data_IF_588514625620
#
_entry.id   IF_588514625620
#
_cell.length_a   1.000
_cell.length_b   1.000
_cell.length_c   1.000
_cell.angle_alpha   90.00
_cell.angle_beta   90.00
_cell.angle_gamma   90.00
#
_symmetry.space_group_name_H-M   'P 1'
#
loop_
_entity.id
_entity.type
_entity.pdbx_description
1 polymer ?
#
# COMPACT_ATOMS: atom_id res chain seq x y z
N UNK A 1 -5.21 -0.29 -4.29
CA UNK A 1 -5.86 -0.84 -3.13
C UNK A 1 -5.85 -2.03 -3.42
N UNK A 2 -7.18 -2.72 -3.58
CA UNK A 2 -7.47 -4.01 -3.36
C UNK A 2 -7.05 -5.12 -3.83
N UNK A 3 -6.20 -4.98 -5.04
CA UNK A 3 -5.10 -6.17 -5.34
C UNK A 3 -4.23 -6.54 -3.83
N UNK A 4 -3.42 -5.18 -3.44
CA UNK A 4 -2.54 -5.48 -2.09
C UNK A 4 -3.50 -6.28 -0.87
N UNK A 5 -4.78 -5.81 -0.48
CA UNK A 5 -5.38 -6.26 0.45
C UNK A 5 -5.62 -7.87 -0.03
N UNK A 6 -6.19 -8.19 -1.46
CA UNK A 6 -6.22 -9.75 -1.76
C UNK A 6 -4.95 -10.36 -1.30
N UNK A 7 -3.56 -9.78 -2.06
CA UNK A 7 -2.16 -9.99 -1.37
C UNK A 7 -2.23 -10.72 -0.20
N UNK A 8 -2.40 -9.45 0.31
CA UNK A 8 -2.35 -9.04 2.15
C UNK A 8 -3.47 -10.84 2.81
N UNK A 9 -4.46 -10.72 2.25
CA UNK A 9 -5.68 -11.70 3.06
C UNK A 9 -5.26 -13.25 2.57
N UNK A 10 -4.84 -13.19 1.13
CA UNK A 10 -4.77 -14.48 0.03
C UNK A 10 -3.29 -15.32 1.46
N UNK A 11 -2.50 -14.54 1.21
CA UNK A 11 -1.32 -14.96 2.13
C UNK A 11 -1.44 -15.10 3.81
N UNK A 12 -2.10 -14.50 4.22
CA UNK A 12 -3.09 -14.63 5.88
C UNK A 12 -3.59 -16.06 5.96
N UNK A 13 -4.18 -15.76 5.01
CA UNK A 13 -5.64 -17.05 5.08
C UNK A 13 -5.05 -18.56 4.79
N UNK A 14 -3.95 -18.34 3.40
CA UNK A 14 -3.77 -19.29 2.47
C UNK A 14 -4.44 -20.15 2.26
N UNK A 15 -5.54 -19.61 1.28
CA UNK A 15 -6.89 -19.87 0.47
C UNK A 15 -7.59 -19.02 -0.38
N UNK A 16 -8.40 -19.37 -1.12
CA UNK A 16 -8.94 -18.40 -1.98
C UNK A 16 -9.98 -17.40 -1.05
N UNK A 17 -9.39 -15.88 -1.23
CA UNK A 17 -9.90 -15.26 -0.79
C UNK A 17 -11.00 -14.59 -2.05
N UNK A 18 -12.43 -13.59 -1.43
CA UNK A 18 -12.39 -12.42 -2.30
C UNK A 18 -13.29 -11.36 -1.12
N UNK A 19 -13.37 -10.56 -2.06
CA UNK A 19 -13.15 -8.82 -1.45
C UNK A 19 -15.29 -9.19 -0.99
N UNK A 20 -15.05 -9.10 -0.05
CA UNK A 20 -16.95 -8.81 0.53
C UNK A 20 -17.36 -7.64 0.90
N UNK A 21 -16.20 -6.79 1.34
CA UNK A 21 -16.73 -5.48 1.53
C UNK A 21 -15.26 -4.30 1.37
N UNK A 22 -15.99 -3.15 0.99
CA UNK A 22 -14.46 -2.22 1.07
C UNK A 22 -15.28 -0.34 1.50
N UNK A 23 -14.60 -0.28 3.00
CA UNK A 23 -14.86 0.97 3.39
C UNK A 23 -14.69 1.88 2.62
N UNK A 24 -14.63 3.07 3.27
CA UNK A 24 -14.37 4.53 2.85
C UNK A 24 -13.06 4.68 2.71
N UNK A 25 -12.75 4.61 1.27
CA UNK A 25 -11.01 5.22 1.09
C UNK A 25 -11.17 6.85 1.31
N UNK A 26 -9.42 7.50 2.09
CA UNK A 26 -9.87 8.61 2.24
C UNK A 26 -8.81 8.98 1.56
N UNK A 27 -8.98 9.90 0.93
CA UNK A 27 -8.13 10.33 -0.36
C UNK A 27 -7.42 12.05 0.30
N UNK A 28 -6.33 11.85 0.64
CA UNK A 28 -5.82 13.06 1.43
C UNK A 28 -4.64 14.05 0.41
N UNK A 29 -4.33 13.58 -0.45
CA UNK A 29 -3.47 14.29 -1.49
C UNK A 29 -3.11 13.45 -2.94
N UNK A 30 -3.37 14.43 -3.93
CA UNK A 30 -3.13 13.82 -5.12
C UNK A 30 -1.67 13.18 -5.79
N UNK A 31 -2.06 12.25 -6.47
CA UNK A 31 -0.99 11.18 -7.28
C UNK A 31 -0.93 12.03 -8.67
N UNK A 32 0.23 12.57 -8.92
CA UNK A 32 0.67 13.09 -10.09
C UNK A 32 1.23 12.08 -11.27
N UNK A 33 1.14 12.21 -12.43
CA UNK A 33 1.81 11.01 -13.38
C UNK A 33 3.39 11.58 -13.29
N UNK A 34 3.77 10.37 -13.08
CA UNK A 34 5.57 10.48 -13.01
C UNK A 34 5.76 10.10 -11.45
N UNK A 35 4.79 10.34 -10.34
CA UNK A 35 4.91 9.73 -9.01
C UNK A 35 4.92 8.52 -9.08
N UNK A 36 5.90 7.67 -8.31
CA UNK A 36 5.65 6.29 -7.30
C UNK A 36 4.95 6.22 -6.38
N UNK A 37 4.22 4.90 -6.73
CA UNK A 37 3.05 4.66 -5.76
C UNK A 37 3.68 3.25 -5.25
N UNK A 38 3.57 3.19 -3.78
CA UNK A 38 4.03 2.45 -2.76
C UNK A 38 2.55 1.80 -2.28
N UNK A 39 2.50 0.84 -2.15
CA UNK A 39 0.76 0.14 -2.06
C UNK A 39 1.01 -1.31 -0.55
N UNK A 40 0.97 -0.56 0.62
CA UNK A 40 1.53 -1.28 1.82
C UNK A 40 0.17 -1.77 2.43
N UNK A 41 -0.20 -3.39 2.91
CA UNK A 41 -1.31 -3.91 2.95
C UNK A 41 -0.96 -4.87 4.49
N UNK A 42 -1.55 -4.24 5.38
CA UNK A 42 -2.12 -4.87 6.96
C UNK A 42 -2.96 -5.77 6.87
N UNK A 43 -2.50 -6.41 7.37
CA UNK A 43 -3.75 -7.64 8.29
C UNK A 43 -3.91 -7.41 9.44
N UNK A 44 -5.19 -6.37 9.91
CA UNK A 44 -5.14 -5.27 11.09
C UNK A 44 -6.22 -6.78 11.96
N UNK A 45 -7.14 -7.27 11.54
CA UNK A 45 -8.32 -8.33 12.22
C UNK A 45 -8.75 -9.36 11.45
N UNK A 46 -9.33 -10.26 12.56
CA UNK A 46 -10.00 -11.38 11.62
C UNK A 46 -10.76 -11.78 12.50
N UNK A 47 -12.09 -11.89 11.58
CA UNK A 47 -13.20 -12.80 12.15
C UNK A 47 -13.20 -14.22 11.78
N UNK A 48 -14.19 -15.11 12.11
CA UNK A 48 -14.15 -16.16 11.84
C UNK A 48 -13.79 -16.89 10.59
N UNK A 49 -14.80 -16.34 9.63
CA UNK A 49 -13.95 -16.67 8.12
C UNK A 49 -13.71 -15.00 7.53
N UNK A 50 -13.67 -13.88 7.92
CA UNK A 50 -12.76 -12.58 7.31
C UNK A 50 -11.67 -12.13 7.87
N UNK A 51 -11.04 -11.69 7.21
CA UNK A 51 -10.18 -11.13 7.60
C UNK A 51 -9.81 -9.50 6.99
N UNK A 52 -9.73 -8.29 8.00
CA UNK A 52 -9.32 -7.26 7.44
C UNK A 52 -8.15 -6.78 7.45
N UNK A 53 -8.29 -5.98 6.03
CA UNK A 53 -6.69 -5.31 5.62
C UNK A 53 -6.90 -3.76 5.80
N UNK A 54 -5.62 -3.37 6.62
CA UNK A 54 -5.51 -1.68 5.91
C UNK A 54 -5.17 -1.77 5.00
N UNK A 55 -4.99 -1.08 3.68
CA UNK A 55 -4.26 -0.56 2.44
C UNK A 55 -3.74 1.13 2.75
N UNK A 56 -2.12 1.10 2.64
CA UNK A 56 -1.84 2.47 2.57
C UNK A 56 -1.15 2.66 0.95
N UNK A 57 -1.53 4.19 0.49
CA UNK A 57 -0.57 3.95 -0.84
C UNK A 57 0.30 5.46 -0.62
N UNK A 58 1.21 5.42 -0.54
CA UNK A 58 2.30 6.60 -0.27
C UNK A 58 2.62 6.84 -1.71
N UNK A 59 2.63 8.42 -1.86
CA UNK A 59 3.28 8.92 -2.90
C UNK A 59 4.35 8.89 -2.93
N UNK A 60 5.12 8.98 -4.20
CA UNK A 60 7.13 9.76 -4.13
C UNK A 60 6.94 10.66 -5.37
N UNK A 61 7.69 11.91 -5.08
CA UNK A 61 8.31 12.19 -6.72
C UNK A 61 9.74 12.07 -6.24
N UNK A 62 9.90 10.99 -7.42
CA UNK A 62 11.29 10.12 -7.45
C UNK A 62 12.71 11.30 -7.60
N UNK A 63 12.26 12.56 -8.30
CA UNK A 63 13.47 13.91 -8.45
C UNK A 63 13.46 14.68 -7.09
N UNK A 64 12.65 14.76 -6.19
CA UNK A 64 12.92 15.39 -5.10
C UNK A 64 12.88 14.69 -3.85
N UNK A 65 12.33 13.42 -3.90
CA UNK A 65 12.26 12.50 -2.90
C UNK A 65 10.92 12.66 -1.59
N UNK A 66 10.52 13.27 -2.03
CA UNK A 66 9.20 13.49 -1.08
C UNK A 66 8.28 12.21 -1.08
N UNK A 67 7.79 12.21 -0.08
CA UNK A 67 6.87 11.08 -0.16
C UNK A 67 5.63 11.80 1.07
N UNK A 68 4.50 10.78 0.32
CA UNK A 68 3.35 11.10 1.18
C UNK A 68 2.16 10.35 1.28
N UNK A 69 1.30 10.29 2.59
CA UNK A 69 0.08 9.36 2.18
C UNK A 69 -0.86 10.03 1.63
N UNK A 70 -0.88 9.62 0.27
CA UNK A 70 -1.72 9.87 -1.01
C UNK A 70 -3.43 9.00 -0.42
N UNK A 71 -3.62 7.76 0.00
CA UNK A 71 -4.80 8.05 0.24
C UNK A 71 -4.69 6.39 0.93
N UNK A 72 -5.90 6.16 1.96
CA UNK A 72 -5.60 5.00 2.96
C UNK A 72 -7.46 4.51 2.54
N UNK A 73 -7.39 2.80 2.52
CA UNK A 73 -8.80 2.64 2.87
C UNK A 73 -8.32 1.22 3.09
N UNK A 74 -9.74 0.34 3.64
CA UNK A 74 -9.65 -0.79 4.70
C UNK A 74 -10.86 -1.69 4.07
N UNK A 75 -10.01 -2.73 3.58
CA UNK A 75 -10.93 -3.97 2.91
C UNK A 75 -11.23 -5.16 3.75
N UNK A 76 -12.50 -5.80 3.96
CA UNK A 76 -12.76 -7.05 4.54
C UNK A 76 -13.10 -8.13 3.46
N UNK A 77 -11.98 -9.54 3.47
CA UNK A 77 -12.03 -9.95 2.79
C UNK A 77 -12.79 -11.82 3.18
N UNK A 78 -13.51 -12.60 2.62
CA UNK A 78 -13.69 -13.75 2.62
C UNK A 78 -13.07 -14.75 2.45
N UNK A 79 -12.60 -15.18 3.36
CA UNK A 79 -11.77 -16.78 2.23
C UNK A 79 -13.03 -17.85 2.70
N UNK A 80 -12.48 -18.46 1.15
CA UNK A 80 -13.58 -19.72 0.82
C UNK A 80 -12.87 -21.01 0.47
N UNK A 81 -13.69 -22.13 0.63
CA UNK A 81 -13.49 -23.58 -0.04
C UNK A 81 -13.07 -23.70 -1.27
N UNK A 82 -13.01 -25.12 -1.62
CA UNK A 82 -13.06 -25.60 -2.97
C UNK A 82 -14.45 -25.25 -3.62
N UNK A 83 -15.39 -25.55 -2.79
CA UNK A 83 -16.94 -25.56 -3.39
C UNK A 83 -17.51 -23.94 -3.29
N UNK A 84 -16.37 -23.07 -2.41
CA UNK A 84 -16.81 -21.39 -3.12
C UNK A 84 -17.40 -21.24 -1.85
N UNK A 85 -17.50 -21.89 -0.62
CA UNK A 85 -18.23 -21.64 0.78
C UNK A 85 -17.16 -20.91 1.65
N UNK A 86 -17.75 -19.70 2.65
CA UNK A 86 -16.92 -19.35 3.62
C UNK A 86 -16.79 -20.24 4.60
N UNK A 87 -15.38 -20.43 4.82
CA UNK A 87 -14.04 -21.40 5.44
C UNK A 87 -13.84 -20.58 6.74
N UNK A 88 -13.93 -21.26 7.82
CA UNK A 88 -12.88 -20.72 9.08
C UNK A 88 -10.99 -20.54 8.69
N UNK A 89 -10.63 -19.52 9.34
CA UNK A 89 -9.68 -19.23 9.30
C UNK A 89 -8.43 -20.03 10.43
N UNK A 90 -7.57 -20.50 10.28
CA UNK A 90 -6.62 -20.71 11.08
C UNK A 90 -6.22 -19.57 12.20
N UNK A 91 -6.26 -19.60 13.41
CA UNK A 91 -5.71 -18.82 14.32
C UNK A 91 -4.48 -18.64 14.43
N UNK A 92 -4.16 -17.24 14.19
CA UNK A 92 -2.34 -16.94 13.77
C UNK A 92 -2.05 -15.89 14.65
N UNK A 93 -3.11 -15.37 15.81
CA UNK A 93 -2.56 -14.34 17.36
C UNK A 93 -3.37 -13.36 16.56
N UNK A 94 -3.62 -12.90 15.26
CA UNK A 94 -4.14 -11.44 15.29
C UNK A 94 -6.05 -11.71 15.65
N UNK A 95 -6.42 -10.78 16.39
CA UNK A 95 -7.66 -10.78 16.83
C UNK A 95 -8.42 -9.09 16.49
N UNK A 96 -10.07 -9.79 16.42
CA UNK A 96 -10.33 -7.94 16.15
C UNK A 96 -10.61 -7.68 17.76
N UNK A 97 -9.44 -6.16 17.02
CA UNK A 97 -10.56 -4.96 18.61
C UNK A 97 -12.00 -5.06 17.91
N UNK A 98 -12.71 -5.29 18.50
CA UNK A 98 -14.03 -4.85 18.95
C UNK A 98 -14.79 -3.43 18.58
N UNK A 99 -14.18 -2.59 18.33
CA UNK A 99 -14.45 -1.31 18.14
C UNK A 99 -14.10 -0.07 17.49
N UNK A 100 -15.24 -0.22 16.45
CA UNK A 100 -15.41 1.13 15.37
C UNK A 100 -14.77 2.26 16.33
N UNK A 101 -13.85 2.50 16.11
CA UNK A 101 -12.36 4.04 16.13
C UNK A 101 -11.94 4.16 15.18
N UNK A 102 -11.90 5.64 14.50
CA UNK A 102 -10.93 5.44 13.72
C UNK A 102 -9.68 6.41 14.54
N UNK A 103 -8.92 5.26 15.01
CA UNK A 103 -7.56 5.05 15.77
C UNK A 103 -7.10 5.34 14.65
N UNK A 104 -6.63 6.63 14.66
CA UNK A 104 -4.91 7.25 14.10
C UNK A 104 -3.73 6.37 14.35
N UNK A 105 -3.87 5.23 13.95
CA UNK A 105 -2.85 4.36 13.89
C UNK A 105 -1.74 5.11 13.41
N UNK A 106 -0.81 5.94 14.07
CA UNK A 106 -0.45 7.34 13.45
C UNK A 106 0.06 7.21 12.19
N UNK A 107 0.00 7.82 11.00
CA UNK A 107 0.40 8.25 10.30
C UNK A 107 2.33 8.37 10.44
N UNK A 108 2.52 7.18 11.12
CA UNK A 108 3.90 6.72 10.60
C UNK A 108 4.37 7.14 9.18
N UNK A 109 4.87 8.32 9.37
CA UNK A 109 5.73 8.20 8.04
C UNK A 109 6.49 6.51 7.48
N UNK A 110 6.24 5.78 6.56
CA UNK A 110 6.70 4.83 6.84
C UNK A 110 8.03 5.07 6.21
N UNK A 111 8.75 4.51 6.99
CA UNK A 111 10.67 4.74 7.56
C UNK A 111 11.16 3.61 6.30
N UNK A 112 10.76 4.42 5.25
CA UNK A 112 11.96 4.15 4.06
C UNK A 112 12.87 4.45 3.86
N UNK A 113 14.06 3.92 4.89
CA UNK A 113 15.58 4.45 4.50
C UNK A 113 15.72 3.94 3.31
N UNK A 114 15.80 4.94 2.39
CA UNK A 114 16.41 4.86 1.08
C UNK A 114 17.42 5.61 1.50
N UNK A 115 18.23 3.97 1.82
CA UNK A 115 19.77 4.66 2.44
C UNK A 115 20.51 4.42 0.92
N UNK A 116 20.80 6.06 0.53
CA UNK A 116 21.90 6.95 -0.25
C UNK A 116 21.23 7.64 -1.18
N UNK A 117 21.20 9.45 -1.59
CA UNK A 117 20.91 9.89 -2.58
C UNK A 117 21.87 9.24 -3.85
N UNK A 118 22.06 8.73 -4.86
CA UNK A 118 22.72 9.06 -5.85
C UNK A 118 23.35 9.76 -6.06
N UNK A 119 24.08 10.94 -5.45
CA UNK A 119 25.28 11.47 -5.63
C UNK A 119 25.87 10.90 -6.84
N UNK A 120 25.64 11.37 -8.23
CA UNK A 120 26.28 11.20 -9.65
C UNK A 120 27.77 12.18 -9.66
N UNK A 121 28.77 10.83 -9.49
CA UNK A 121 30.26 12.07 -9.50
C UNK A 121 30.39 12.82 -10.93
N UNK A 122 29.77 13.87 -11.06
CA UNK A 122 31.45 14.02 -12.09
C UNK A 122 30.59 14.69 -13.24
N UNK A 123 28.96 14.81 -13.47
CA UNK A 123 28.88 14.95 -15.09
C UNK A 123 28.75 16.46 -15.16
N UNK A 124 29.95 17.11 -15.17
CA UNK A 124 30.75 18.66 -16.05
C UNK A 124 29.67 19.09 -17.20
N UNK A 125 28.28 19.58 -17.42
CA UNK A 125 27.68 19.91 -18.65
C UNK A 125 28.74 20.99 -18.85
N UNK A 126 29.27 20.45 -20.07
CA UNK A 126 30.24 21.18 -21.19
C UNK A 126 29.17 21.13 -22.81
N UNK A 127 28.17 21.81 -22.72
CA UNK A 127 27.63 22.05 -24.15
C UNK A 127 28.00 23.30 -24.69
N UNK A 128 29.23 22.86 -25.41
CA UNK A 128 29.89 24.24 -26.03
C UNK A 128 28.82 23.75 -27.53
N UNK A 129 27.92 24.68 -27.95
CA UNK A 129 27.65 24.31 -28.96
C UNK A 129 28.37 25.30 -29.37
N UNK A 130 28.56 24.61 -30.85
CA UNK A 130 29.86 25.42 -31.89
C UNK A 130 28.46 25.74 -33.14
N UNK A 131 28.59 27.05 -33.39
CA UNK A 131 27.94 27.69 -34.84
C UNK A 131 28.89 26.95 -35.63
N UNK A 132 28.15 26.16 -36.70
CA UNK A 132 29.18 26.11 -37.87
C UNK A 132 27.88 27.05 -38.94
N UNK A 133 28.18 27.89 -39.61
CA UNK A 133 28.12 28.59 -40.73
C UNK A 133 28.59 27.93 -42.04
N UNK A 134 27.52 27.20 -42.75
CA UNK A 134 27.86 27.63 -44.24
C UNK A 134 26.17 27.03 -44.77
#
# INVERSE_FOLDING_TARGET
MDKAAFVAASRYSRRRVVTARSDGCDFRAPVRVGHLVEATAEVIATGRTSVSVDVQLIAENLLSGERWLATRGRFVLVALDEAGKPTPLLPRGIKAEDGASGAERGDREPEVVCSAPHAAPGTRAQNRVRDDHE
#
